data_IF_933019880026
#
_entry.id   IF_933019880026
#
_cell.length_a   1.000
_cell.length_b   1.000
_cell.length_c   1.000
_cell.angle_alpha   90.00
_cell.angle_beta   90.00
_cell.angle_gamma   90.00
#
_symmetry.space_group_name_H-M   'P 1'
#
loop_
_entity.id
_entity.type
_entity.pdbx_description
1 polymer ?
#
# COMPACT_ATOMS: atom_id res chain seq x y z
N UNK A 1 -12.02 23.51 -12.95
CA UNK A 1 -13.22 23.20 -12.65
C UNK A 1 -12.48 22.22 -11.64
N UNK A 2 -12.01 22.36 -10.27
CA UNK A 2 -11.92 21.49 -9.13
C UNK A 2 -12.73 20.73 -8.64
N UNK A 3 -13.26 19.41 -8.85
CA UNK A 3 -14.09 18.63 -8.27
C UNK A 3 -14.13 18.34 -7.06
N UNK A 4 -14.73 18.80 -6.24
CA UNK A 4 -15.26 18.78 -4.67
C UNK A 4 -15.21 17.66 -3.86
N UNK A 5 -14.10 17.53 -3.31
CA UNK A 5 -14.35 17.09 -1.49
C UNK A 5 -15.42 17.53 -1.20
N UNK A 6 -16.65 17.09 -0.26
CA UNK A 6 -16.76 16.26 0.65
C UNK A 6 -18.35 15.51 0.67
N UNK A 7 -18.30 14.77 0.59
CA UNK A 7 -20.19 14.34 2.11
C UNK A 7 -19.47 13.42 2.91
N UNK A 8 -19.88 13.73 4.23
CA UNK A 8 -19.82 13.34 5.64
C UNK A 8 -20.45 11.45 6.12
N UNK A 9 -19.87 10.59 6.44
CA UNK A 9 -19.86 9.51 6.89
C UNK A 9 -18.06 8.68 6.84
N UNK A 10 -17.87 8.30 8.33
CA UNK A 10 -16.81 7.65 8.47
C UNK A 10 -15.44 8.13 8.54
N UNK A 11 -14.27 7.63 9.50
CA UNK A 11 -13.31 8.47 9.41
C UNK A 11 -12.58 8.63 8.55
N UNK A 12 -12.18 9.95 8.00
CA UNK A 12 -11.46 10.47 7.19
C UNK A 12 -9.86 9.50 7.42
N UNK A 13 -9.46 8.35 6.77
CA UNK A 13 -8.27 8.06 6.97
C UNK A 13 -7.38 8.76 6.08
N UNK A 14 -6.61 9.45 7.01
CA UNK A 14 -5.51 10.29 6.29
C UNK A 14 -4.67 9.37 5.37
N UNK A 15 -4.42 9.48 3.78
CA UNK A 15 -3.66 10.00 2.71
C UNK A 15 -4.04 9.06 1.96
N UNK A 16 -5.69 9.20 1.67
CA UNK A 16 -6.14 8.36 0.26
C UNK A 16 -5.44 9.43 -0.65
N UNK A 17 -5.66 8.61 -1.82
CA UNK A 17 -4.94 9.49 -2.90
C UNK A 17 -6.16 9.56 -3.95
N UNK A 18 -7.36 8.19 -4.19
CA UNK A 18 -7.56 8.47 -4.59
C UNK A 18 -8.89 7.25 -4.91
N UNK A 19 -10.03 7.38 -5.03
CA UNK A 19 -11.32 6.76 -4.91
C UNK A 19 -12.28 6.28 -6.50
N UNK A 20 -12.40 5.35 -5.98
CA UNK A 20 -13.71 4.97 -7.24
C UNK A 20 -14.56 4.16 -6.44
N UNK A 21 -15.66 3.59 -7.06
CA UNK A 21 -17.16 3.10 -6.59
C UNK A 21 -16.50 1.81 -5.94
N UNK A 22 -15.21 1.16 -6.54
CA UNK A 22 -15.00 -0.41 -6.10
C UNK A 22 -13.84 0.29 -5.43
N UNK A 23 -12.87 0.95 -5.37
CA UNK A 23 -11.68 0.76 -5.23
C UNK A 23 -10.72 1.98 -4.30
N UNK A 24 -10.09 1.82 -3.45
CA UNK A 24 -9.40 3.01 -2.57
C UNK A 24 -8.08 3.07 -2.46
N UNK A 25 -7.10 4.12 -3.31
CA UNK A 25 -5.85 3.93 -2.58
C UNK A 25 -5.49 5.02 -2.24
N UNK A 26 -4.62 4.50 -1.36
CA UNK A 26 -3.68 5.05 -0.15
C UNK A 26 -2.49 4.95 -0.50
N UNK A 27 -1.59 5.85 0.50
CA UNK A 27 -0.27 5.79 0.92
C UNK A 27 0.07 4.84 1.69
N UNK A 28 1.00 3.99 1.32
CA UNK A 28 1.63 3.27 2.56
C UNK A 28 2.22 3.76 3.51
N UNK A 29 1.85 2.76 4.60
CA UNK A 29 2.38 2.96 5.97
C UNK A 29 3.18 1.91 6.38
N UNK A 30 4.00 2.19 7.45
CA UNK A 30 4.80 1.58 7.36
C UNK A 30 3.91 -0.31 8.98
N UNK A 31 2.63 0.26 9.24
CA UNK A 31 1.52 -0.23 9.32
C UNK A 31 1.29 -1.71 8.38
N UNK A 32 1.44 -1.51 6.93
CA UNK A 32 1.57 -2.24 6.10
C UNK A 32 2.56 -3.28 5.50
N UNK A 33 3.29 -3.44 6.46
CA UNK A 33 4.84 -4.23 6.19
C UNK A 33 4.43 -5.84 6.31
N UNK A 34 3.52 -6.15 7.33
CA UNK A 34 3.10 -8.02 7.50
C UNK A 34 2.49 -7.89 5.34
N UNK A 35 1.42 -7.29 4.83
CA UNK A 35 0.94 -7.17 3.80
C UNK A 35 1.65 -7.68 2.93
N UNK A 36 2.69 -6.38 2.99
CA UNK A 36 3.82 -6.11 2.07
C UNK A 36 4.93 -7.21 2.15
N UNK A 37 5.07 -7.52 2.89
CA UNK A 37 6.05 -9.26 3.09
C UNK A 37 5.35 -10.54 2.54
N UNK A 38 3.86 -10.53 3.27
CA UNK A 38 2.93 -11.46 2.70
C UNK A 38 3.23 -11.63 0.60
N UNK A 39 2.89 -10.75 0.36
CA UNK A 39 2.53 -10.47 -1.41
C UNK A 39 3.71 -10.46 -2.25
N UNK A 40 5.08 -9.82 -1.49
CA UNK A 40 6.22 -10.07 -1.88
C UNK A 40 6.99 -11.75 -1.99
N UNK A 41 6.68 -12.70 -1.21
CA UNK A 41 6.82 -13.85 -1.22
C UNK A 41 6.40 -14.73 -1.86
N UNK A 42 4.96 -14.39 -2.48
CA UNK A 42 4.26 -14.95 -3.09
C UNK A 42 5.28 -15.59 -4.17
N UNK A 43 4.73 -17.04 -4.56
CA UNK A 43 4.98 -17.66 -5.67
C UNK A 43 5.09 -16.98 -6.91
N UNK A 44 4.02 -16.39 -6.87
CA UNK A 44 3.38 -15.93 -8.29
C UNK A 44 4.34 -14.95 -8.35
N UNK A 45 4.28 -13.66 -7.72
CA UNK A 45 5.34 -12.72 -7.85
C UNK A 45 6.12 -12.55 -7.77
N UNK A 46 6.94 -14.09 -7.46
CA UNK A 46 8.25 -13.91 -7.62
C UNK A 46 9.02 -14.81 -9.15
N UNK A 47 7.76 -15.19 -9.49
CA UNK A 47 8.44 -16.03 -10.81
C UNK A 47 7.81 -14.66 -11.73
N UNK A 48 6.66 -13.86 -11.54
CA UNK A 48 6.67 -12.56 -12.60
C UNK A 48 6.93 -11.38 -12.75
N UNK A 49 7.26 -11.05 -11.61
CA UNK A 49 7.93 -9.61 -10.74
C UNK A 49 9.49 -9.34 -10.39
N UNK A 50 9.35 -10.67 -9.87
CA UNK A 50 11.36 -10.98 -9.06
C UNK A 50 11.22 -10.78 -7.52
N UNK A 51 12.13 -11.39 -7.22
CA UNK A 51 12.65 -11.82 -5.42
C UNK A 51 13.16 -9.84 -5.34
N UNK A 52 12.45 -9.67 -3.99
CA UNK A 52 12.89 -8.24 -3.74
C UNK A 52 13.89 -8.35 -2.57
N UNK A 53 14.04 -9.69 -1.89
CA UNK A 53 14.61 -9.68 -0.57
C UNK A 53 13.82 -9.24 0.45
N UNK A 54 12.63 -8.93 1.02
CA UNK A 54 12.08 -8.86 2.04
C UNK A 54 11.28 -9.34 2.55
N UNK A 55 11.51 -9.89 3.87
CA UNK A 55 11.39 -11.28 4.69
C UNK A 55 10.66 -11.17 6.16
N UNK A 56 10.92 -9.71 6.20
CA UNK A 56 10.86 -9.34 8.04
C UNK A 56 10.56 -8.15 7.96
N UNK A 57 9.85 -7.79 9.21
CA UNK A 57 9.49 -5.91 9.56
C UNK A 57 10.25 -5.42 9.21
N UNK A 58 11.83 -5.47 9.70
CA UNK A 58 12.91 -4.18 9.39
C UNK A 58 12.73 -3.93 8.00
N UNK A 59 12.96 -4.73 7.09
CA UNK A 59 13.16 -4.72 5.66
C UNK A 59 11.89 -4.52 4.70
N UNK A 60 10.80 -4.63 5.48
CA UNK A 60 9.99 -4.42 4.78
C UNK A 60 9.13 -3.01 4.86
N UNK A 61 9.93 -2.57 6.03
CA UNK A 61 10.09 -0.73 6.58
C UNK A 61 10.67 -0.07 5.92
N UNK A 62 11.60 -0.66 5.27
CA UNK A 62 12.75 0.00 4.60
C UNK A 62 12.31 0.02 3.57
N UNK A 63 11.81 -1.32 2.34
CA UNK A 63 11.40 -1.09 1.74
C UNK A 63 10.20 0.22 0.95
N UNK A 64 9.06 0.10 2.38
CA UNK A 64 8.29 0.46 2.16
C UNK A 64 8.69 2.17 1.89
N UNK A 65 9.40 2.69 2.83
CA UNK A 65 10.41 3.95 2.79
C UNK A 65 10.95 4.32 1.33
N UNK A 66 11.47 3.31 0.55
CA UNK A 66 12.29 3.81 -0.44
C UNK A 66 11.52 3.51 -1.20
N UNK A 67 9.94 3.22 -1.74
CA UNK A 67 9.58 2.30 -2.75
C UNK A 67 8.03 3.46 -3.27
N UNK A 68 7.47 3.93 -1.84
CA UNK A 68 6.28 4.60 -2.06
C UNK A 68 6.91 6.24 -1.49
#
# INVERSE_FOLDING_TARGET
MVLQIYEQGANVVEGIILRTDRCIIRKALLSDARFIIQLLNQKSFIDNIGDKNVFDIPSANEYIQKSF
#
